data_IF_486326987092
#
_entry.id   IF_486326987092
#
_cell.length_a   1.000
_cell.length_b   1.000
_cell.length_c   1.000
_cell.angle_alpha   90.00
_cell.angle_beta   90.00
_cell.angle_gamma   90.00
#
_symmetry.space_group_name_H-M   'P 1'
#
loop_
_entity.id
_entity.type
_entity.pdbx_description
1 polymer ?
#
# COMPACT_ATOMS: atom_id res chain seq x y z
N UNK A 1 -24.51 16.02 13.42
CA UNK A 1 -24.26 14.77 14.38
C UNK A 1 -24.46 13.78 13.42
N UNK A 2 -24.02 12.31 12.63
CA UNK A 2 -24.66 11.40 12.19
C UNK A 2 -24.64 10.15 12.77
N UNK A 3 -25.47 10.11 14.07
CA UNK A 3 -25.09 8.79 14.95
C UNK A 3 -25.51 7.69 14.05
N UNK A 4 -24.84 6.98 13.07
CA UNK A 4 -26.00 5.77 12.83
C UNK A 4 -25.90 4.80 13.35
N UNK A 5 -25.54 4.56 14.39
CA UNK A 5 -25.92 3.39 15.50
C UNK A 5 -24.60 2.05 14.82
N UNK A 6 -23.74 2.22 14.38
CA UNK A 6 -22.72 1.59 13.87
C UNK A 6 -22.06 1.29 14.80
N UNK A 7 -21.52 0.13 15.38
CA UNK A 7 -20.49 -0.19 16.42
C UNK A 7 -19.22 -1.12 15.57
N UNK A 8 -17.80 -0.78 15.80
CA UNK A 8 -17.14 -1.25 14.96
C UNK A 8 -16.06 -1.63 15.95
N UNK A 9 -15.20 -3.46 15.99
CA UNK A 9 -14.47 -3.35 16.43
C UNK A 9 -13.22 -3.94 16.07
N UNK A 10 -11.74 -4.36 16.44
CA UNK A 10 -10.97 -4.46 15.67
C UNK A 10 -10.09 -5.12 16.05
N UNK A 11 -9.99 -7.09 15.77
CA UNK A 11 -8.95 -7.80 16.49
C UNK A 11 -7.84 -7.94 16.34
N UNK A 12 -6.11 -7.35 16.97
CA UNK A 12 -5.30 -7.50 16.58
C UNK A 12 -4.86 -9.00 16.60
N UNK A 13 -4.29 -10.02 16.12
CA UNK A 13 -3.84 -11.29 15.83
C UNK A 13 -2.17 -11.16 15.71
N UNK A 14 -1.79 -12.38 16.25
CA UNK A 14 -0.28 -13.17 15.88
C UNK A 14 -0.29 -14.30 15.01
N UNK A 15 0.41 -14.14 13.94
CA UNK A 15 0.14 -14.89 12.95
C UNK A 15 1.47 -16.18 13.07
N UNK A 16 2.13 -16.00 14.26
CA UNK A 16 2.92 -16.88 14.61
C UNK A 16 4.20 -17.44 13.83
N UNK A 17 4.21 -16.17 12.64
CA UNK A 17 5.37 -16.27 12.01
C UNK A 17 6.29 -15.58 12.24
N UNK A 18 7.41 -16.10 12.09
CA UNK A 18 9.03 -15.22 12.58
C UNK A 18 9.02 -13.29 11.87
N UNK A 19 9.94 -13.57 12.89
CA UNK A 19 9.94 -11.89 11.66
C UNK A 19 10.69 -11.90 11.08
N UNK A 20 10.41 -11.26 9.68
CA UNK A 20 11.43 -11.52 8.23
C UNK A 20 12.75 -10.81 8.70
N UNK A 21 14.07 -11.07 8.82
CA UNK A 21 14.78 -10.42 8.75
C UNK A 21 15.37 -9.92 7.66
N UNK A 22 15.88 -8.54 7.77
CA UNK A 22 16.67 -7.83 5.96
C UNK A 22 17.76 -8.54 5.82
N UNK A 23 17.31 -9.37 4.18
CA UNK A 23 18.21 -9.58 4.06
C UNK A 23 19.54 -8.66 3.06
N UNK A 24 20.70 -8.19 3.20
CA UNK A 24 20.94 -7.13 2.03
C UNK A 24 22.15 -8.26 1.25
N UNK A 25 21.80 -9.38 0.94
CA UNK A 25 22.71 -10.10 0.30
C UNK A 25 21.38 -10.19 -1.38
N UNK A 26 22.21 -10.41 -2.73
CA UNK A 26 21.32 -10.26 -4.05
C UNK A 26 21.13 -8.87 -4.57
N UNK A 27 19.52 -9.15 -5.34
CA UNK A 27 19.33 -7.67 -6.26
C UNK A 27 18.49 -7.02 -5.13
N UNK A 28 18.99 -5.89 -5.25
CA UNK A 28 18.54 -4.77 -4.69
C UNK A 28 17.55 -3.71 -5.85
N UNK A 29 16.37 -3.61 -5.59
CA UNK A 29 15.29 -2.92 -5.79
C UNK A 29 15.02 -1.62 -5.70
N UNK A 30 15.17 -0.29 -6.38
CA UNK A 30 14.61 1.04 -5.87
C UNK A 30 13.01 0.95 -6.68
N UNK A 31 12.36 1.61 -5.37
CA UNK A 31 11.02 2.07 -6.17
C UNK A 31 10.53 3.63 -6.06
N UNK A 32 10.50 3.69 -7.11
CA UNK A 32 9.82 5.41 -7.14
C UNK A 32 8.18 5.08 -6.94
N UNK A 33 7.23 5.86 -6.36
CA UNK A 33 5.88 6.01 -6.42
C UNK A 33 5.79 7.48 -6.53
N UNK A 34 4.60 7.24 -7.42
CA UNK A 34 4.59 8.87 -7.90
C UNK A 34 2.82 9.07 -8.68
N UNK A 35 2.61 9.82 -9.14
CA UNK A 35 1.13 10.67 -9.51
C UNK A 35 0.51 10.05 -11.13
N UNK A 36 1.77 9.82 -11.78
CA UNK A 36 1.55 8.92 -12.91
C UNK A 36 1.40 7.83 -13.41
N UNK A 37 2.44 7.00 -12.69
CA UNK A 37 2.64 5.47 -12.58
C UNK A 37 2.79 5.46 -11.08
N UNK A 38 1.61 4.01 -11.00
CA UNK A 38 1.89 4.36 -8.75
C UNK A 38 2.98 3.57 -8.40
N UNK A 39 3.96 3.01 -9.30
CA UNK A 39 5.43 2.89 -9.15
C UNK A 39 6.38 2.72 -10.44
N UNK A 40 7.54 2.96 -10.31
CA UNK A 40 8.39 2.39 -10.99
C UNK A 40 9.31 1.95 -10.07
N UNK A 41 9.93 1.20 -10.99
CA UNK A 41 11.01 0.43 -10.27
C UNK A 41 12.89 0.71 -11.30
N UNK A 42 13.73 0.25 -9.95
CA UNK A 42 15.55 0.83 -10.81
C UNK A 42 15.76 -0.25 -12.10
N UNK A 43 14.79 -1.20 -11.99
CA UNK A 43 14.86 -2.00 -13.57
C UNK A 43 14.35 -2.07 -14.45
N UNK A 44 12.90 -0.99 -14.32
CA UNK A 44 12.37 -0.29 -15.35
C UNK A 44 11.23 -0.50 -15.54
N UNK A 45 10.36 -1.48 -14.59
CA UNK A 45 9.32 -1.71 -14.31
C UNK A 45 8.02 -0.26 -14.25
N UNK A 46 7.20 -0.50 -14.62
CA UNK A 46 5.99 1.04 -14.48
C UNK A 46 4.98 0.14 -14.11
N UNK A 47 4.31 0.37 -13.06
CA UNK A 47 2.98 -0.13 -12.79
C UNK A 47 1.84 0.90 -12.52
N UNK A 48 0.78 0.91 -13.44
CA UNK A 48 0.02 1.92 -13.80
C UNK A 48 -0.87 2.52 -11.94
N UNK A 49 -1.32 3.57 -12.14
CA UNK A 49 -1.94 4.58 -11.45
C UNK A 49 -3.35 4.15 -11.33
N UNK A 50 -4.05 3.55 -10.79
CA UNK A 50 -5.81 3.41 -11.44
C UNK A 50 -6.78 4.47 -11.03
N UNK A 51 -5.71 5.30 -9.89
CA UNK A 51 -6.77 6.85 -9.51
C UNK A 51 -7.90 6.20 -8.84
N UNK A 52 -7.62 5.30 -8.13
CA UNK A 52 -9.48 4.71 -7.72
C UNK A 52 -10.26 6.18 -6.97
N UNK A 53 -9.08 6.92 -6.69
CA UNK A 53 -9.77 7.95 -5.30
C UNK A 53 -10.33 9.31 -6.55
N UNK A 54 -9.98 9.57 -7.39
CA UNK A 54 -10.32 10.05 -8.21
C UNK A 54 -11.80 10.72 -8.73
N UNK A 55 -12.28 9.65 -8.61
CA UNK A 55 -14.04 9.64 -8.44
C UNK A 55 -14.57 10.73 -7.24
N UNK A 56 -13.64 10.88 -5.94
CA UNK A 56 -14.32 11.24 -4.89
C UNK A 56 -13.48 12.67 -4.83
N UNK A 57 -12.83 13.14 -5.41
CA UNK A 57 -12.14 13.89 -5.29
C UNK A 57 -12.86 15.16 -5.26
N UNK A 58 -14.52 15.16 -5.83
CA UNK A 58 -15.00 16.46 -5.82
C UNK A 58 -16.19 16.56 -4.86
N UNK A 59 -16.15 15.53 -3.86
CA UNK A 59 -17.53 15.42 -3.27
C UNK A 59 -17.35 16.21 -1.80
#
# INVERSE_FOLDING_TARGET
MNSTGKYFASLLFDDGLPDVKPNLEGKAIGIDVGLTHFAVTSDGSKFDNPRHLKKHEKN
#
